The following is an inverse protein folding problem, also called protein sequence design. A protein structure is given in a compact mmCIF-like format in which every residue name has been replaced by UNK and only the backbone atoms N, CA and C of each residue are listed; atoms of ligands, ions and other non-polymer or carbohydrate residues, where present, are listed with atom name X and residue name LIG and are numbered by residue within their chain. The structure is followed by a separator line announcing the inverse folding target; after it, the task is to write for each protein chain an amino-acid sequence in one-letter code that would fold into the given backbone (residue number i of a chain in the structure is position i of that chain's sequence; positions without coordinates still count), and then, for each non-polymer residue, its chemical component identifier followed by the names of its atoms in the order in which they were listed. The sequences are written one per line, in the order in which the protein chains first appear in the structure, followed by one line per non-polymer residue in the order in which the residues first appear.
data_IF_697543570522
#
_entry.id   IF_697543570522
#
_cell.length_a   1.000
_cell.length_b   1.000
_cell.length_c   1.000
_cell.angle_alpha   90.00
_cell.angle_beta   90.00
_cell.angle_gamma   90.00
#
_symmetry.space_group_name_H-M   'P 1'
#
loop_
_entity.id
_entity.type
_entity.pdbx_description
1 polymer ?
#
# COMPACT_ATOMS: atom_id res chain seq x y z
N UNK A 1 -11.40 0.74 28.78
CA UNK A 1 -11.19 1.03 27.37
C UNK A 1 -10.89 0.26 26.44
N UNK A 2 -10.84 0.55 25.11
CA UNK A 2 -11.07 -0.38 24.04
C UNK A 2 -9.07 -0.73 23.72
N UNK A 3 -8.55 -1.37 24.03
CA UNK A 3 -7.17 -0.95 23.46
C UNK A 3 -6.84 -0.95 22.11
N UNK A 4 -6.13 -0.36 21.33
CA UNK A 4 -5.42 0.10 20.45
C UNK A 4 -4.32 -1.03 19.99
N UNK A 5 -4.56 -1.65 18.51
CA UNK A 5 -3.50 -2.80 18.14
C UNK A 5 -2.86 -2.16 17.04
N UNK A 6 -1.97 -2.48 16.69
CA UNK A 6 -1.02 -2.32 15.62
C UNK A 6 -1.77 -2.14 14.50
N UNK A 7 -2.13 -3.70 14.53
CA UNK A 7 -3.43 -3.49 13.30
C UNK A 7 -4.62 -2.37 12.86
N UNK A 8 -5.24 -2.18 13.76
CA UNK A 8 -5.93 -0.83 14.26
C UNK A 8 -5.03 0.49 13.12
N UNK A 9 -3.77 0.63 13.99
CA UNK A 9 -3.08 2.11 13.75
C UNK A 9 -3.14 1.87 12.13
N UNK A 10 -2.39 0.67 11.80
CA UNK A 10 -1.69 0.29 10.25
C UNK A 10 -3.60 0.26 9.26
N UNK A 11 -4.46 -0.46 10.15
CA UNK A 11 -5.73 -0.44 8.87
C UNK A 11 -5.87 1.14 8.35
N UNK A 12 -6.18 2.26 9.95
CA UNK A 12 -6.20 3.51 9.72
C UNK A 12 -5.28 4.43 8.70
N UNK A 13 -3.97 3.80 9.05
CA UNK A 13 -2.94 4.65 7.99
C UNK A 13 -3.31 4.24 6.67
N UNK A 14 -3.92 2.83 6.23
CA UNK A 14 -4.66 2.65 5.24
C UNK A 14 -5.56 3.18 4.20
N UNK A 15 -6.36 3.59 5.45
CA UNK A 15 -7.40 4.05 4.98
C UNK A 15 -7.31 6.03 4.39
N UNK A 16 -6.01 6.72 5.09
CA UNK A 16 -5.98 7.81 4.89
C UNK A 16 -5.09 7.76 3.51
N UNK A 17 -4.24 6.77 2.89
CA UNK A 17 -4.35 6.54 1.61
C UNK A 17 -5.41 7.31 1.01
N UNK A 18 -6.71 6.61 0.77
CA UNK A 18 -7.60 7.16 0.29
C UNK A 18 -8.63 8.42 0.32
N UNK A 19 -7.71 9.25 1.53
CA UNK A 19 -8.32 10.81 1.63
C UNK A 19 -8.34 11.65 0.88
N UNK A 20 -9.90 12.14 0.64
CA UNK A 20 -9.88 13.40 -0.52
C UNK A 20 -9.47 12.59 -2.17
N UNK A 21 -9.58 11.46 -2.14
CA UNK A 21 -8.66 10.73 -3.45
C UNK A 21 -10.74 11.23 -4.41
N UNK A 22 -11.63 11.17 -4.34
CA UNK A 22 -12.54 11.72 -4.48
C UNK A 22 -13.06 9.86 -5.62
N UNK A 23 -13.71 10.20 -6.59
CA UNK A 23 -13.90 8.89 -7.45
C UNK A 23 -12.99 8.00 -8.06
N UNK A 24 -12.61 7.47 -7.10
CA UNK A 24 -11.20 6.46 -7.70
C UNK A 24 -11.50 4.61 -7.80
N UNK A 25 -11.00 4.13 -8.34
CA UNK A 25 -11.07 2.70 -8.30
C UNK A 25 -9.86 2.62 -7.15
N UNK A 26 -10.12 1.82 -6.24
CA UNK A 26 -9.25 0.95 -5.06
C UNK A 26 -9.39 -0.10 -5.43
N UNK A 27 -7.62 -1.06 -5.47
CA UNK A 27 -7.53 -1.73 -5.53
C UNK A 27 -6.48 -2.49 -4.70
N UNK A 28 -7.14 -2.99 -3.37
CA UNK A 28 -6.55 -3.47 -2.20
C UNK A 28 -6.30 -4.63 -2.50
N UNK A 29 -4.65 -4.92 -2.55
CA UNK A 29 -4.19 -6.57 -2.76
C UNK A 29 -4.04 -6.99 -1.67
N UNK A 30 -4.01 -6.38 -0.35
CA UNK A 30 -4.18 -7.08 0.89
C UNK A 30 -5.25 -7.06 1.72
N UNK A 31 -5.00 -8.17 2.78
CA UNK A 31 -6.74 -7.66 3.82
C UNK A 31 -6.55 -6.49 4.55
N UNK A 32 -5.58 -5.75 5.19
CA UNK A 32 -5.55 -4.76 5.81
C UNK A 32 -5.88 -3.55 4.90
N UNK A 33 -5.64 -3.39 3.92
CA UNK A 33 -5.69 -2.62 2.90
C UNK A 33 -7.18 -2.49 2.38
N UNK A 34 -7.54 -3.81 1.90
CA UNK A 34 -9.12 -3.63 2.31
C UNK A 34 -10.14 -3.27 3.57
N UNK A 35 -9.30 -3.31 4.37
CA UNK A 35 -10.20 -2.64 5.53
C UNK A 35 -9.99 -1.55 5.43
N UNK A 36 -8.72 -0.94 5.61
CA UNK A 36 -8.21 0.55 4.67
C UNK A 36 -9.48 0.94 4.48
N UNK A 37 -9.71 0.60 3.01
CA UNK A 37 -10.56 0.87 1.77
C UNK A 37 -11.94 1.05 2.29
N UNK A 38 -12.41 0.30 3.13
CA UNK A 38 -14.01 0.24 3.72
C UNK A 38 -13.93 1.27 4.90
N UNK A 39 -13.02 0.77 5.62
CA UNK A 39 -13.10 2.25 6.44
C UNK A 39 -13.00 3.66 5.75
N UNK A 40 -12.32 4.17 5.03
CA UNK A 40 -11.87 5.00 3.87
C UNK A 40 -13.07 5.46 3.63
N UNK A 41 -14.21 4.42 3.00
CA UNK A 41 -15.85 4.74 1.99
C UNK A 41 -16.43 4.75 2.82
N UNK A 42 -16.80 4.64 4.34
CA UNK A 42 -17.62 4.53 5.62
C UNK A 42 -17.09 5.88 6.06
N UNK A 43 -16.24 6.56 6.24
CA UNK A 43 -15.79 7.48 6.90
C UNK A 43 -15.99 9.05 6.44
N UNK A 44 -15.00 9.01 5.34
CA UNK A 44 -14.23 10.30 4.75
C UNK A 44 -14.12 10.69 3.22
N UNK A 45 -14.54 9.50 2.38
CA UNK A 45 -14.17 8.91 1.00
C UNK A 45 -15.48 8.10 0.55
N UNK A 46 -16.72 8.75 1.20
CA UNK A 46 -17.58 8.00 0.50
C UNK A 46 -17.80 7.53 -1.15
N UNK A 47 -16.91 8.52 -1.93
CA UNK A 47 -17.01 8.00 -3.27
C UNK A 47 -16.23 7.16 -4.19
N UNK A 48 -15.28 6.88 -3.41
CA UNK A 48 -14.42 5.40 -3.64
C UNK A 48 -15.19 4.87 -4.57
N UNK A 49 -14.70 3.95 -5.46
CA UNK A 49 -15.70 2.67 -5.87
C UNK A 49 -14.05 1.39 -5.00
N UNK A 50 -15.23 0.67 -4.80
CA UNK A 50 -14.15 -0.60 -3.79
C UNK A 50 -13.95 -2.13 -4.74
N UNK A 51 -13.32 -2.18 -4.89
CA UNK A 51 -12.91 -3.55 -5.66
C UNK A 51 -12.65 -4.84 -4.56
N UNK A 52 -12.75 -6.05 -5.31
CA UNK A 52 -12.49 -6.92 -4.45
C UNK A 52 -11.29 -7.23 -4.47
N UNK A 53 -10.18 -6.67 -4.75
CA UNK A 53 -8.93 -6.64 -5.28
C UNK A 53 -8.68 -6.62 -6.96
N UNK A 54 -9.41 -6.73 -7.52
CA UNK A 54 -9.10 -7.85 -8.91
C UNK A 54 -10.22 -6.81 -9.80
N UNK A 55 -11.22 -8.01 -10.24
CA UNK A 55 -12.32 -7.53 -11.18
C UNK A 55 -13.55 -7.28 -10.68
N UNK A 56 -14.38 -7.55 -9.28
CA UNK A 56 -15.19 -7.34 -9.12
C UNK A 56 -15.49 -5.49 -8.26
N UNK A 57 -16.23 -4.94 -9.33
CA UNK A 57 -17.04 -3.82 -8.41
C UNK A 57 -18.01 -4.02 -7.07
N UNK A 58 -17.82 -3.29 -6.40
CA UNK A 58 -18.39 -3.72 -5.19
C UNK A 58 -19.33 -2.56 -4.77
N UNK A 59 -20.82 -2.45 -4.90
CA UNK A 59 -21.21 -1.78 -4.16
C UNK A 59 -21.74 -1.12 -2.91
N UNK A 60 -21.84 -2.09 -2.24
CA UNK A 60 -22.09 -2.24 -0.46
C UNK A 60 -20.83 -2.05 0.28
N UNK A 61 -20.71 -1.79 1.26
CA UNK A 61 -19.48 -1.77 2.14
C UNK A 61 -19.25 -3.39 3.25
N UNK A 62 -19.10 -4.40 2.46
CA UNK A 62 -19.88 -5.43 3.56
C UNK A 62 -18.50 -5.71 4.06
N UNK A 63 -18.25 -6.75 5.53
CA UNK A 63 -17.22 -7.11 6.16
C UNK A 63 -16.54 -7.79 5.68
N UNK A 64 -15.53 -8.08 6.14
CA UNK A 64 -14.21 -8.96 5.35
C UNK A 64 -14.68 -10.46 5.53
N UNK A 65 -14.72 -10.90 4.37
CA UNK A 65 -15.33 -12.27 3.53
C UNK A 65 -16.83 -12.43 3.63
N UNK A 66 -17.46 -11.22 3.97
CA UNK A 66 -19.01 -11.47 4.11
C UNK A 66 -19.48 -11.44 2.26
N UNK A 67 -20.70 -11.63 1.99
CA UNK A 67 -20.80 -11.70 0.69
C UNK A 67 -21.45 -10.18 0.30
N UNK A 68 -20.63 -9.46 -1.07
CA UNK A 68 -20.72 -8.42 -1.45
C UNK A 68 -21.94 -8.05 -2.33
N UNK A 69 -22.70 -6.88 -2.55
CA UNK A 69 -23.42 -6.64 -3.71
C UNK A 69 -22.45 -6.18 -4.90
N UNK A 70 -22.49 -7.06 -5.78
CA UNK A 70 -21.84 -6.75 -7.15
C UNK A 70 -22.38 -6.03 -7.92
N UNK A 71 -21.88 -4.73 -8.18
CA UNK A 71 -22.30 -3.72 -9.67
C UNK A 71 -21.84 -3.79 -10.55
N UNK A 72 -20.58 -4.53 -11.00
CA UNK A 72 -19.85 -4.63 -12.34
C UNK A 72 -18.88 -5.78 -12.08
N UNK A 73 -18.75 -6.31 -13.41
CA UNK A 73 -17.04 -7.00 -13.39
C UNK A 73 -16.65 -6.70 -14.47
N UNK A 74 -15.65 -7.07 -14.13
CA UNK A 74 -14.28 -6.77 -15.65
C UNK A 74 -13.77 -8.07 -15.71
N UNK A 75 -13.92 -8.22 -16.90
CA UNK A 75 -13.46 -9.62 -17.27
C UNK A 75 -12.02 -9.51 -17.33
N UNK A 76 -10.64 -10.32 -17.47
CA UNK A 76 -9.57 -10.29 -17.09
C UNK A 76 -8.72 -9.00 -17.90
N UNK A 77 -9.30 -9.06 -18.93
CA UNK A 77 -8.88 -8.00 -20.74
C UNK A 77 -8.96 -6.63 -20.16
N UNK A 78 -10.35 -6.50 -19.37
CA UNK A 78 -10.80 -4.81 -18.89
C UNK A 78 -9.57 -4.71 -17.74
N UNK A 79 -9.29 -5.81 -16.46
CA UNK A 79 -8.43 -5.11 -16.20
C UNK A 79 -6.81 -4.53 -16.84
N UNK A 80 -6.38 -4.97 -18.01
CA UNK A 80 -5.08 -4.56 -18.65
C UNK A 80 -5.71 -3.33 -19.41
N UNK A 81 -6.99 -3.19 -20.16
CA UNK A 81 -7.45 -1.85 -20.60
C UNK A 81 -7.07 -0.78 -18.89
N UNK A 82 -7.88 -1.07 -18.04
CA UNK A 82 -7.98 -0.17 -16.79
C UNK A 82 -6.54 -0.08 -16.28
N UNK A 83 -5.57 -0.83 -16.78
CA UNK A 83 -4.09 -0.42 -16.15
C UNK A 83 -3.96 0.98 -16.99
N UNK A 84 -4.13 0.81 -18.87
CA UNK A 84 -3.91 1.87 -19.72
C UNK A 84 -4.49 3.04 -19.30
N UNK A 85 -5.71 2.86 -19.51
CA UNK A 85 -6.80 4.25 -19.53
C UNK A 85 -7.89 4.24 -18.13
N UNK A 86 -7.63 3.93 -17.39
CA UNK A 86 -8.73 3.88 -16.23
C UNK A 86 -7.75 5.41 -15.01
N UNK A 87 -8.39 5.51 -13.92
CA UNK A 87 -8.06 5.65 -12.69
C UNK A 87 -7.97 4.86 -11.62
N UNK A 88 -7.34 4.50 -11.26
CA UNK A 88 -7.00 3.64 -9.52
C UNK A 88 -5.93 4.18 -9.06
N UNK A 89 -6.27 3.71 -7.56
CA UNK A 89 -5.04 4.00 -6.38
C UNK A 89 -4.83 2.09 -6.16
N UNK A 90 -3.75 1.82 -6.27
CA UNK A 90 -3.83 0.48 -6.03
C UNK A 90 -2.69 0.87 -4.64
N UNK A 91 -2.67 -0.47 -4.26
CA UNK A 91 -1.95 -0.67 -2.48
C UNK A 91 -1.70 -2.61 -3.28
N UNK A 92 -0.47 -2.21 -3.41
CA UNK A 92 0.06 -3.49 -3.27
C UNK A 92 1.03 -4.35 -2.24
N UNK A 93 1.69 -5.32 -1.92
CA UNK A 93 2.08 -5.66 -1.23
C UNK A 93 3.97 -5.75 -1.51
N UNK A 94 5.06 -5.65 -1.09
CA UNK A 94 6.18 -5.81 -1.66
C UNK A 94 6.75 -6.84 -0.85
N UNK A 95 7.39 -7.71 -1.68
CA UNK A 95 8.66 -8.43 -1.64
C UNK A 95 9.87 -7.74 -1.12
N UNK A 96 10.12 -6.80 -1.69
CA UNK A 96 11.77 -6.47 -1.63
C UNK A 96 11.02 -4.85 -2.10
N UNK A 97 11.42 -3.73 -1.51
CA UNK A 97 11.35 -2.08 -1.98
C UNK A 97 12.92 -1.70 -0.99
N UNK A 98 13.28 -0.44 -2.53
CA UNK A 98 14.42 0.14 -2.30
C UNK A 98 13.96 1.65 -1.88
N UNK A 99 15.22 2.38 -1.72
CA UNK A 99 15.00 4.43 -1.10
C UNK A 99 14.04 4.56 -2.19
N UNK A 100 13.80 4.40 -3.09
CA UNK A 100 13.65 4.91 -4.68
C UNK A 100 11.82 4.25 -5.06
N UNK A 101 11.64 3.70 -4.24
CA UNK A 101 10.44 2.63 -4.13
C UNK A 101 10.26 1.71 -5.67
N UNK A 102 11.30 1.31 -5.83
CA UNK A 102 11.31 0.26 -7.05
C UNK A 102 10.81 -1.08 -6.57
N UNK A 103 10.03 -2.05 -7.21
CA UNK A 103 9.42 -3.08 -6.01
C UNK A 103 9.73 -4.63 -6.65
N UNK A 104 10.13 -5.39 -5.58
CA UNK A 104 10.36 -6.39 -6.51
C UNK A 104 8.79 -7.63 -6.14
N UNK A 105 8.33 -8.33 -6.67
CA UNK A 105 6.67 -9.39 -6.51
C UNK A 105 7.47 -10.27 -7.23
N UNK A 106 8.44 -10.80 -8.46
CA UNK A 106 8.81 -11.66 -8.88
C UNK A 106 9.55 -12.75 -8.71
N UNK A 107 10.68 -12.38 -8.59
CA UNK A 107 11.86 -13.82 -7.61
C UNK A 107 12.47 -13.06 -6.86
N UNK A 108 13.01 -13.80 -6.08
CA UNK A 108 14.35 -13.44 -5.49
C UNK A 108 15.51 -14.19 -6.09
N UNK A 109 16.65 -13.57 -6.03
CA UNK A 109 17.96 -14.06 -7.11
C UNK A 109 18.04 -13.56 -8.29
N UNK A 110 19.24 -13.81 -9.57
CA UNK A 110 19.12 -13.90 -10.78
C UNK A 110 18.13 -13.92 -11.61
N UNK A 111 17.14 -13.42 -12.52
CA UNK A 111 16.01 -13.77 -13.40
C UNK A 111 16.67 -15.00 -13.79
N UNK A 112 17.58 -15.26 -14.72
CA UNK A 112 17.90 -16.94 -14.87
C UNK A 112 18.00 -17.95 -14.47
N UNK A 113 18.38 -17.79 -12.66
CA UNK A 113 18.25 -18.96 -12.07
C UNK A 113 17.71 -18.31 -10.89
N UNK A 114 16.24 -18.28 -10.46
CA UNK A 114 16.22 -17.29 -8.91
C UNK A 114 16.19 -18.17 -7.76
N UNK A 115 16.78 -18.08 -6.99
CA UNK A 115 16.46 -19.14 -5.46
C UNK A 115 15.17 -19.20 -5.13
N UNK A 116 13.96 -18.09 -5.28
CA UNK A 116 12.50 -18.34 -5.56
C UNK A 116 11.84 -17.50 -6.33
N UNK A 117 10.93 -18.47 -6.77
CA UNK A 117 10.00 -17.60 -7.96
C UNK A 117 9.16 -16.79 -7.21
N UNK A 118 8.09 -16.28 -7.21
CA UNK A 118 7.14 -15.70 -7.22
C UNK A 118 6.30 -15.48 -8.21
N UNK A 119 5.55 -14.54 -7.92
CA UNK A 119 3.88 -14.63 -8.85
C UNK A 119 4.35 -13.90 -10.45
N UNK A 120 5.77 -13.08 -10.34
CA UNK A 120 6.09 -12.42 -11.59
C UNK A 120 5.36 -10.87 -11.44
N UNK A 121 5.47 -10.30 -12.96
CA UNK A 121 5.78 -9.02 -12.70
C UNK A 121 3.99 -8.33 -12.84
N UNK A 122 3.22 -9.49 -12.83
CA UNK A 122 2.25 -8.93 -13.19
C UNK A 122 1.41 -7.54 -13.88
N UNK A 123 0.79 -7.01 -13.11
CA UNK A 123 0.11 -5.47 -13.49
C UNK A 123 0.82 -4.17 -12.75
N UNK A 124 2.08 -4.88 -12.35
CA UNK A 124 2.62 -4.05 -11.56
C UNK A 124 3.46 -2.90 -12.33
N UNK A 125 4.16 -2.96 -13.56
CA UNK A 125 4.61 -2.40 -14.74
C UNK A 125 3.88 -0.86 -14.84
N UNK A 126 2.30 -1.48 -15.14
CA UNK A 126 0.99 -0.76 -15.90
C UNK A 126 0.76 0.26 -14.52
N UNK A 127 0.33 -0.39 -13.07
CA UNK A 127 -0.13 0.54 -11.98
C UNK A 127 1.05 1.16 -11.55
N UNK A 128 2.54 1.39 -11.69
CA UNK A 128 3.37 2.36 -11.16
C UNK A 128 3.73 3.34 -12.20
N UNK A 129 3.57 3.03 -13.41
CA UNK A 129 3.41 3.84 -14.69
C UNK A 129 2.28 4.80 -14.70
N UNK A 130 1.52 4.56 -14.54
CA UNK A 130 0.03 4.62 -14.79
C UNK A 130 -1.00 5.62 -13.48
N UNK A 131 -0.74 5.12 -12.67
CA UNK A 131 -1.91 5.12 -11.37
C UNK A 131 -0.73 5.65 -10.05
N UNK A 132 -1.68 6.03 -9.24
CA UNK A 132 -1.40 6.11 -7.85
C UNK A 132 -1.20 4.53 -7.25
N UNK A 133 0.12 4.38 -6.45
CA UNK A 133 0.92 2.87 -6.33
C UNK A 133 1.15 3.32 -4.86
N UNK A 134 0.72 2.63 -4.25
CA UNK A 134 1.66 2.86 -2.82
C UNK A 134 1.39 0.84 -2.33
N UNK A 135 2.66 0.89 -1.03
CA UNK A 135 2.38 -0.60 -0.84
C UNK A 135 2.26 -0.20 0.73
N UNK A 136 1.59 -1.79 1.08
CA UNK A 136 2.00 -2.01 2.17
C UNK A 136 2.67 -3.09 2.78
N UNK A 137 3.46 -2.83 4.04
CA UNK A 137 4.72 -4.13 4.27
C UNK A 137 3.92 -4.13 5.86
N UNK A 138 3.84 -5.67 6.19
CA UNK A 138 3.15 -5.85 7.32
C UNK A 138 4.86 -6.63 8.44
N UNK A 139 5.70 -6.54 7.96
CA UNK A 139 7.24 -6.82 8.36
C UNK A 139 7.81 -5.80 8.01
N UNK A 140 8.14 -4.95 8.12
CA UNK A 140 9.40 -4.01 8.03
C UNK A 140 10.40 -4.83 8.47
N UNK A 141 11.47 -4.96 7.56
CA UNK A 141 12.86 -5.54 7.76
C UNK A 141 13.95 -5.08 6.36
N UNK A 142 15.07 -5.18 7.17
CA UNK A 142 16.51 -5.56 6.00
C UNK A 142 15.70 -6.30 4.75
N UNK A 143 15.51 -7.22 5.13
CA UNK A 143 15.33 -8.01 3.98
C UNK A 143 13.97 -7.21 2.62
N UNK A 144 13.18 -6.61 3.36
CA UNK A 144 12.03 -6.20 2.37
C UNK A 144 12.62 -5.01 2.02
N UNK A 145 12.82 -4.13 2.94
CA UNK A 145 13.42 -2.28 2.90
C UNK A 145 14.67 -2.98 2.19
N UNK A 146 15.35 -3.17 1.03
CA UNK A 146 16.67 -3.68 1.04
C UNK A 146 17.24 -2.35 -0.06
N UNK A 147 18.62 -2.41 -0.17
CA UNK A 147 19.48 -1.71 -0.96
C UNK A 147 18.98 -1.55 -2.55
N UNK A 148 18.91 -2.67 -2.55
CA UNK A 148 18.11 -2.70 -4.21
C UNK A 148 17.45 -3.66 -4.25
N UNK A 149 16.43 -4.16 -5.52
CA UNK A 149 15.78 -5.33 -5.74
C UNK A 149 16.28 -6.46 -6.47
N UNK A 150 16.49 -7.08 -6.33
CA UNK A 150 16.42 -8.38 -7.02
C UNK A 150 16.19 -8.00 -8.62
N UNK A 151 14.66 -8.07 -8.81
CA UNK A 151 14.00 -7.43 -10.19
C UNK A 151 13.40 -6.33 -10.10
N UNK A 152 13.03 -5.33 -10.25
CA UNK A 152 11.86 -4.41 -10.65
C UNK A 152 10.76 -5.04 -11.58
N UNK A 153 9.93 -4.88 -10.69
CA UNK A 153 8.79 -5.55 -11.08
C UNK A 153 7.43 -4.41 -11.14
N UNK A 154 7.91 -3.57 -10.47
CA UNK A 154 7.72 -1.68 -10.43
C UNK A 154 8.36 -1.04 -10.27
N UNK A 155 8.00 0.32 -10.96
CA UNK A 155 9.12 1.17 -11.16
C UNK A 155 9.07 1.92 -9.75
N UNK A 156 10.28 2.71 -9.44
CA UNK A 156 10.29 3.70 -8.11
C UNK A 156 11.26 5.19 -9.17
N UNK A 157 11.01 6.50 -8.53
CA UNK A 157 12.10 7.44 -8.87
C UNK A 157 12.53 7.53 -9.60
N UNK A 158 13.80 6.53 -9.10
CA UNK A 158 15.14 6.79 -9.93
C UNK A 158 14.78 6.05 -11.48
N UNK A 159 13.88 5.68 -12.01
CA UNK A 159 13.38 5.25 -13.55
C UNK A 159 12.71 6.38 -13.89
N UNK A 160 11.99 7.77 -13.30
CA UNK A 160 11.34 8.33 -14.00
C UNK A 160 12.31 9.24 -14.73
N UNK A 161 11.83 9.49 -16.16
CA UNK A 161 12.97 10.36 -17.14
C UNK A 161 11.41 11.92 -16.93
N UNK A 162 11.80 12.65 -16.14
CA UNK A 162 10.98 13.89 -16.46
C UNK A 162 10.52 14.38 -18.24
N UNK A 163 11.03 13.90 -18.65
CA UNK A 163 11.16 14.69 -20.24
C UNK A 163 10.65 13.73 -21.29
N UNK A 164 10.18 12.75 -20.58
CA UNK A 164 9.87 11.82 -21.37
C UNK A 164 7.86 11.37 -20.67
N UNK A 165 6.76 11.72 -21.60
CA UNK A 165 5.32 11.95 -21.47
C UNK A 165 4.92 10.56 -21.16
N UNK A 166 5.99 9.57 -21.24
CA UNK A 166 5.16 8.37 -20.61
C UNK A 166 5.51 8.24 -19.47
N UNK A 167 5.64 9.26 -18.54
CA UNK A 167 5.75 8.93 -16.96
C UNK A 167 5.89 10.02 -16.00
N UNK A 168 4.42 10.73 -17.52
CA UNK A 168 3.68 11.69 -17.12
C UNK A 168 2.49 11.41 -15.76
N UNK A 169 2.25 9.98 -15.64
CA UNK A 169 1.48 9.70 -14.33
C UNK A 169 2.27 8.84 -13.78
N UNK A 170 3.43 9.37 -13.21
CA UNK A 170 3.83 8.27 -12.11
C UNK A 170 3.86 8.42 -10.98
N UNK A 171 3.11 8.27 -10.28
CA UNK A 171 2.71 8.43 -8.75
C UNK A 171 3.30 7.16 -7.66
N UNK A 172 3.95 6.83 -7.20
CA UNK A 172 4.51 6.08 -6.36
C UNK A 172 4.50 7.15 -4.93
N UNK A 173 3.49 6.62 -4.33
CA UNK A 173 2.70 7.77 -3.46
C UNK A 173 3.42 7.31 -1.91
N UNK A 174 2.80 6.21 -1.74
CA UNK A 174 2.73 5.78 -0.08
C UNK A 174 3.58 4.52 0.11
N UNK A 175 4.45 4.47 1.44
CA UNK A 175 4.45 2.91 1.92
C UNK A 175 4.17 2.99 2.98
N UNK A 176 3.23 2.18 4.00
CA UNK A 176 2.52 1.89 5.16
C UNK A 176 3.01 0.55 5.31
N UNK A 177 3.96 0.53 6.95
CA UNK A 177 4.19 -0.74 7.16
C UNK A 177 3.91 -0.71 8.70
N UNK A 178 4.34 -1.63 9.36
CA UNK A 178 4.53 -1.81 11.02
C UNK A 178 5.05 -0.86 11.64
N UNK A 179 5.32 -0.05 11.04
CA UNK A 179 6.47 0.65 12.22
C UNK A 179 6.03 2.16 11.79
N UNK A 180 5.53 2.48 10.24
CA UNK A 180 5.16 4.04 10.07
C UNK A 180 5.00 3.90 8.53
N UNK A 181 4.41 5.12 8.76
CA UNK A 181 3.91 5.56 7.02
C UNK A 181 5.21 6.79 6.49
N UNK A 182 5.93 6.14 4.94
CA UNK A 182 6.60 6.69 4.23
C UNK A 182 5.83 7.25 2.55
N UNK A 183 6.90 8.44 2.35
CA UNK A 183 6.33 8.69 1.19
C UNK A 183 7.89 8.72 0.41
N UNK A 184 7.79 9.45 -0.80
CA UNK A 184 9.03 9.62 -1.80
C UNK A 184 9.46 10.74 -2.01
N UNK A 185 9.35 12.35 -1.16
CA UNK A 185 10.14 12.88 -1.40
C UNK A 185 10.91 13.62 -0.32
N UNK A 186 11.73 12.38 -0.01
CA UNK A 186 13.29 12.80 0.66
C UNK A 186 13.98 13.53 -0.39
N UNK A 187 15.52 13.44 -0.77
CA UNK A 187 16.36 14.13 -1.23
C UNK A 187 16.22 13.06 -2.47
N UNK A 188 16.07 13.34 -3.47
CA UNK A 188 16.46 12.96 -5.20
C UNK A 188 15.71 11.95 -5.13
N UNK A 189 14.06 12.17 -4.27
CA UNK A 189 13.05 11.41 -4.26
C UNK A 189 13.13 9.97 -3.60
N UNK A 190 14.40 10.13 -2.58
CA UNK A 190 14.33 8.98 -1.76
C UNK A 190 12.76 8.42 -0.45
N UNK A 191 13.13 7.90 -0.02
CA UNK A 191 12.05 7.53 0.87
C UNK A 191 11.88 8.65 1.39
N UNK A 192 11.28 8.78 2.52
CA UNK A 192 10.98 10.03 3.68
C UNK A 192 9.94 9.44 4.78
N UNK A 193 10.38 9.42 6.21
CA UNK A 193 9.56 9.10 7.03
C UNK A 193 8.30 10.11 7.52
N UNK A 194 7.42 10.20 7.71
CA UNK A 194 6.36 10.90 7.41
C UNK A 194 5.73 11.15 8.92
N UNK A 195 5.24 9.67 9.36
CA UNK A 195 5.15 9.38 10.77
C UNK A 195 5.60 7.84 11.26
N UNK A 196 5.79 7.79 12.12
CA UNK A 196 6.21 6.62 13.04
C UNK A 196 5.35 5.84 14.31
N UNK A 197 4.30 4.84 13.96
CA UNK A 197 3.53 4.53 15.00
C UNK A 197 3.62 4.71 16.19
N UNK A 198 2.76 4.82 17.15
CA UNK A 198 2.74 5.01 18.14
C UNK A 198 3.60 3.91 19.13
N UNK A 199 4.93 3.98 20.20
CA UNK A 199 5.95 3.47 20.64
C UNK A 199 7.14 2.94 19.38
N UNK A 200 6.86 3.47 18.31
CA UNK A 200 8.14 3.29 17.41
C UNK A 200 9.12 4.46 17.68
N UNK A 201 10.39 3.81 17.62
CA UNK A 201 11.62 4.95 17.93
C UNK A 201 11.75 4.78 16.69
N UNK A 202 13.13 5.78 16.11
CA UNK A 202 13.73 5.97 14.72
C UNK A 202 14.67 5.14 14.34
N UNK A 203 15.44 4.93 15.68
CA UNK A 203 16.49 3.67 15.66
C UNK A 203 15.92 2.42 15.11
N UNK A 204 14.60 2.07 15.57
CA UNK A 204 14.25 0.60 15.37
C UNK A 204 13.71 0.95 13.64
N UNK A 205 12.99 1.76 13.18
CA UNK A 205 13.05 2.06 11.96
C UNK A 205 14.58 1.90 10.91
N UNK A 206 15.83 2.98 11.30
CA UNK A 206 16.98 2.66 10.76
C UNK A 206 16.98 1.02 10.93
N UNK A 207 17.53 0.37 12.01
CA UNK A 207 18.12 -0.83 12.31
C UNK A 207 17.50 -2.10 10.82
N UNK A 208 16.00 -2.02 10.85
CA UNK A 208 15.45 -2.86 9.74
C UNK A 208 15.19 -2.10 8.50
N UNK A 209 15.91 -1.10 8.19
CA UNK A 209 16.20 -0.60 6.75
C UNK A 209 17.38 -0.58 6.49
N UNK A 210 17.54 -1.28 5.09
CA UNK A 210 18.97 -1.55 4.55
C UNK A 210 19.47 0.20 4.01
N UNK A 211 18.90 0.98 3.97
CA UNK A 211 19.36 2.12 3.45
C UNK A 211 19.13 3.41 4.24
N UNK A 212 19.40 4.50 4.20
CA UNK A 212 18.77 5.72 4.56
C UNK A 212 17.58 6.23 4.54
N UNK A 213 16.75 6.30 5.54
CA UNK A 213 15.47 7.00 5.26
C UNK A 213 15.42 8.38 5.89
N UNK A 214 15.32 9.57 4.72
CA UNK A 214 15.26 10.79 5.65
C UNK A 214 13.97 11.06 6.34
N UNK A 215 14.20 12.01 7.55
CA UNK A 215 13.12 12.55 8.14
C UNK A 215 12.83 11.79 9.47
N UNK A 216 13.73 10.86 9.74
CA UNK A 216 13.47 10.03 11.02
C UNK A 216 13.24 10.81 11.99
N UNK A 217 14.14 11.92 12.49
CA UNK A 217 14.14 12.56 13.69
C UNK A 217 12.91 13.47 13.71
N UNK A 218 12.46 13.91 12.55
CA UNK A 218 10.79 15.10 12.21
C UNK A 218 9.99 14.16 12.08
N UNK A 219 9.81 12.99 11.85
CA UNK A 219 8.50 12.11 12.21
C UNK A 219 7.52 12.64 12.85
N UNK A 220 6.35 12.95 12.41
CA UNK A 220 5.30 12.97 13.26
C UNK A 220 4.86 11.44 13.89
N UNK A 221 4.05 11.46 14.96
CA UNK A 221 3.57 10.47 15.20
C UNK A 221 2.19 9.91 14.21
N UNK A 222 2.10 8.82 13.77
CA UNK A 222 0.86 8.52 13.10
C UNK A 222 -0.45 8.46 14.47
N UNK A 223 -1.19 9.12 13.85
CA UNK A 223 -3.18 9.46 14.48
C UNK A 223 -3.36 8.24 14.92
N UNK A 224 -3.85 8.08 16.36
CA UNK A 224 -4.47 6.90 16.98
C UNK A 224 -6.07 7.14 15.92
N UNK A 225 -6.49 5.67 16.08
CA UNK A 225 -7.74 5.78 14.97
C UNK A 225 -9.07 6.44 16.40
N UNK A 226 -9.71 6.87 15.89
CA UNK A 226 -11.07 7.34 16.97
C UNK A 226 -11.99 6.46 17.43
N UNK A 227 -12.79 6.44 18.20
CA UNK A 227 -13.97 5.86 18.81
C UNK A 227 -14.86 5.30 17.61
N UNK A 228 -15.09 5.68 16.87
CA UNK A 228 -16.20 5.79 15.61
C UNK A 228 -15.08 4.86 14.66
N UNK A 229 -14.49 5.41 14.31
CA UNK A 229 -13.05 4.06 13.54
C UNK A 229 -13.12 2.68 14.21
N UNK A 230 -12.63 2.79 15.22
CA UNK A 230 -12.80 1.66 16.15
C UNK A 230 -13.84 0.42 16.39
N UNK A 231 -15.46 1.65 16.38
CA UNK A 231 -16.19 0.80 16.06
C UNK A 231 -16.84 0.27 14.41
N UNK A 232 -16.33 1.09 13.63
CA UNK A 232 -16.20 0.93 12.00
C UNK A 232 -15.25 -0.33 11.88
N UNK A 233 -13.82 -0.16 12.61
CA UNK A 233 -13.34 -1.47 12.26
C UNK A 233 -13.75 -3.04 12.70
N UNK A 234 -14.45 -2.51 13.52
CA UNK A 234 -14.74 -3.96 14.60
C UNK A 234 -16.20 -4.84 14.05
N UNK A 235 -16.81 -3.56 13.12
CA UNK A 235 -18.21 -4.25 11.89
C UNK A 235 -17.69 -4.65 10.72
N UNK A 236 -16.11 -4.01 10.57
CA UNK A 236 -15.40 -4.26 8.79
C UNK A 236 -14.74 -5.53 8.93
N UNK A 237 -13.98 -5.69 9.83
CA UNK A 237 -13.49 -6.89 10.49
C UNK A 237 -13.34 -7.85 12.08
N UNK A 238 -14.56 -8.13 12.03
CA UNK A 238 -15.02 -8.50 13.45
C UNK A 238 -14.12 -9.58 13.55
N UNK A 239 -13.44 -10.65 12.66
CA UNK A 239 -12.27 -11.58 12.82
C UNK A 239 -10.84 -11.18 13.56
N UNK A 240 -10.76 -10.02 13.60
CA UNK A 240 -9.50 -9.23 13.82
C UNK A 240 -8.46 -9.65 12.45
N UNK A 241 -8.67 -9.86 11.55
CA UNK A 241 -7.76 -10.40 10.15
C UNK A 241 -6.72 -9.36 10.16
N UNK A 242 -6.78 -7.99 10.60
CA UNK A 242 -5.91 -6.94 10.34
C UNK A 242 -4.71 -7.10 11.43
N UNK A 243 -4.94 -8.06 12.45
CA UNK A 243 -3.77 -8.10 13.78
C UNK A 243 -3.11 -9.65 13.13
N UNK A 244 -3.26 -10.09 12.49
CA UNK A 244 -2.76 -11.11 11.58
C UNK A 244 -1.65 -11.03 10.55
N UNK A 245 -2.22 -10.07 9.60
CA UNK A 245 -1.17 -9.07 8.75
C UNK A 245 0.02 -8.30 9.14
N UNK A 246 0.28 -7.85 10.52
CA UNK A 246 1.19 -7.03 11.42
C UNK A 246 1.78 -7.86 12.05
N UNK A 247 3.27 -7.51 12.28
CA UNK A 247 4.17 -8.72 13.05
C UNK A 247 4.35 -6.94 13.98
N UNK A 248 4.59 -7.69 15.34
CA UNK A 248 4.45 -6.47 16.44
C UNK A 248 5.84 -6.98 16.83
#
# INVERSE_FOLDING_TARGET
MISVSRGDVCAVACAELFRDAGEIMVSPMTTIVSIGARLARLSFSPDIVLTDGEARLIADTPAIGAPAAIEGWMPFGRVFETLAWGRRHVVMGANQIDRFGNQNLSAFGPLQHPTRQMFGVRGAPGNTINHATSYFVGNHSTRVFCDSVDIVSGIGWDKVDPDNPAYRFVDVYRVVSNLGVFDFNGPDHTMRALSLHPGVEADQVAENTSFEVAGLDTAETTRLPSGIELELLQSIDPKSLRDKEVKV
#
